data_IF_976251460731
#
_entry.id   IF_976251460731
#
_cell.length_a   1.000
_cell.length_b   1.000
_cell.length_c   1.000
_cell.angle_alpha   90.00
_cell.angle_beta   90.00
_cell.angle_gamma   90.00
#
_symmetry.space_group_name_H-M   'P 1'
#
loop_
_entity.id
_entity.type
_entity.pdbx_description
1 polymer ?
#
# COMPACT_ATOMS: atom_id res chain seq x y z
N UNK A 1 4.82 7.28 2.78
CA UNK A 1 6.44 6.95 2.08
C UNK A 1 5.29 7.23 1.38
N UNK A 2 6.02 8.06 0.19
CA UNK A 2 5.25 8.22 -1.01
C UNK A 2 6.52 8.45 -2.21
N UNK A 3 6.58 8.13 -3.67
CA UNK A 3 7.02 8.18 -4.59
C UNK A 3 5.99 8.46 -5.85
N UNK A 4 6.50 9.27 -6.73
CA UNK A 4 6.21 9.73 -7.69
C UNK A 4 6.80 10.51 -8.86
N UNK A 5 7.80 9.72 -9.86
CA UNK A 5 8.78 9.76 -10.95
C UNK A 5 9.74 10.56 -9.88
N UNK A 6 10.21 9.66 -9.37
CA UNK A 6 11.56 9.80 -8.73
C UNK A 6 11.43 11.00 -7.09
N UNK A 7 10.31 11.57 -7.02
CA UNK A 7 10.36 12.49 -6.09
C UNK A 7 9.86 11.76 -4.99
N UNK A 8 10.12 11.59 -3.99
CA UNK A 8 10.24 10.45 -2.85
C UNK A 8 9.97 11.39 -1.52
N UNK A 9 9.09 10.95 -1.35
CA UNK A 9 8.67 11.90 0.12
C UNK A 9 8.46 11.38 1.39
N UNK A 10 8.85 11.14 2.65
CA UNK A 10 8.55 10.33 3.56
C UNK A 10 7.90 11.86 4.74
N UNK A 11 7.20 11.01 5.18
CA UNK A 11 5.95 11.83 6.45
C UNK A 11 6.46 11.28 7.55
N UNK A 12 6.61 11.70 8.62
CA UNK A 12 6.46 11.38 9.66
C UNK A 12 5.21 12.00 11.17
N UNK A 13 4.45 11.64 11.51
CA UNK A 13 3.62 11.77 12.26
C UNK A 13 4.52 11.36 13.97
N UNK A 14 4.58 12.34 14.59
CA UNK A 14 5.28 11.96 15.87
C UNK A 14 3.97 11.98 16.79
N UNK A 15 3.92 11.65 17.86
CA UNK A 15 3.28 10.88 19.22
C UNK A 15 2.36 12.61 19.47
N UNK A 16 2.95 13.34 19.42
CA UNK A 16 2.36 14.95 19.61
C UNK A 16 1.49 15.78 18.44
N UNK A 17 1.27 14.58 17.79
CA UNK A 17 0.68 14.88 16.38
C UNK A 17 1.62 16.46 15.53
N UNK A 18 2.97 16.76 15.77
CA UNK A 18 3.55 17.52 14.79
C UNK A 18 3.89 16.18 13.48
N UNK A 19 4.12 17.08 12.58
CA UNK A 19 4.56 16.25 11.52
C UNK A 19 6.07 17.01 10.52
N UNK A 20 6.73 15.97 10.40
CA UNK A 20 8.10 16.33 9.02
C UNK A 20 8.16 15.82 8.40
N UNK A 21 8.15 16.29 7.03
CA UNK A 21 8.22 16.25 6.09
C UNK A 21 9.63 16.27 5.30
N UNK A 22 10.34 15.76 5.07
CA UNK A 22 11.35 15.14 3.94
C UNK A 22 10.75 14.93 2.44
N UNK A 23 11.41 15.74 1.70
CA UNK A 23 11.31 15.43 -0.21
C UNK A 23 12.48 15.70 -0.44
N UNK A 24 12.91 14.09 -1.04
CA UNK A 24 14.06 14.10 -2.16
C UNK A 24 14.07 13.81 -3.71
N UNK A 25 14.84 14.17 -3.91
CA UNK A 25 14.82 13.34 -6.00
C UNK A 25 16.03 12.17 -5.74
N UNK A 26 15.22 10.95 -5.61
CA UNK A 26 15.80 9.50 -5.69
C UNK A 26 15.38 8.49 -7.19
N UNK A 27 16.83 8.08 -7.56
CA UNK A 27 16.92 7.67 -8.74
C UNK A 27 16.26 6.17 -8.61
N UNK A 28 16.37 5.23 -7.54
CA UNK A 28 16.00 4.12 -7.02
C UNK A 28 15.35 4.46 -5.54
N UNK A 29 13.89 4.64 -5.71
CA UNK A 29 13.58 4.65 -4.25
C UNK A 29 12.98 3.42 -3.39
N UNK A 30 13.53 2.10 -3.34
CA UNK A 30 13.81 0.88 -3.66
C UNK A 30 15.01 0.79 -1.96
N UNK A 31 16.23 2.21 -2.52
CA UNK A 31 17.45 1.83 -1.97
C UNK A 31 16.86 2.79 -0.25
N UNK A 32 16.14 3.92 -0.37
CA UNK A 32 15.45 4.70 0.83
C UNK A 32 14.33 3.71 1.73
N UNK A 33 13.57 2.85 0.87
CA UNK A 33 13.35 1.58 1.67
C UNK A 33 14.11 0.85 2.56
N UNK A 34 14.97 0.57 1.65
CA UNK A 34 15.99 -0.51 2.68
C UNK A 34 16.59 0.35 3.63
N UNK A 35 17.07 1.22 3.68
CA UNK A 35 17.38 2.26 4.88
C UNK A 35 16.56 1.82 5.99
N UNK A 36 15.17 2.54 5.55
CA UNK A 36 14.52 2.67 6.49
C UNK A 36 14.01 0.79 7.56
N UNK A 37 13.94 0.06 6.37
CA UNK A 37 13.69 -1.35 7.02
C UNK A 37 14.85 -1.28 7.96
N UNK A 38 15.97 -1.16 8.03
CA UNK A 38 16.94 -1.81 8.16
C UNK A 38 17.07 -0.73 9.85
N UNK A 39 16.53 0.46 10.45
CA UNK A 39 16.10 0.65 11.42
C UNK A 39 15.13 0.13 12.11
N UNK A 40 14.21 -0.31 11.43
CA UNK A 40 13.10 -1.65 12.14
C UNK A 40 13.28 -2.82 11.60
N UNK A 41 14.68 -3.62 11.89
CA UNK A 41 14.26 -4.82 11.97
C UNK A 41 14.05 -5.19 13.14
N UNK A 42 12.92 -6.45 13.20
CA UNK A 42 13.07 -7.10 14.27
C UNK A 42 13.31 -8.77 14.38
N UNK A 43 13.40 -9.54 15.20
CA UNK A 43 13.75 -10.55 15.21
C UNK A 43 12.47 -11.86 15.33
N UNK A 44 12.62 -13.00 14.12
CA UNK A 44 11.57 -13.89 14.02
C UNK A 44 11.83 -14.76 15.37
N UNK A 45 10.35 -14.78 16.18
CA UNK A 45 10.28 -15.34 16.99
C UNK A 45 9.34 -16.11 16.94
N UNK A 46 9.27 -17.40 17.49
CA UNK A 46 8.33 -18.96 17.40
C UNK A 46 7.07 -18.04 17.73
N UNK A 47 6.26 -18.77 17.41
CA UNK A 47 4.70 -18.74 17.81
C UNK A 47 4.21 -17.36 17.13
N UNK A 48 5.13 -16.48 16.78
CA UNK A 48 4.36 -15.27 16.54
C UNK A 48 3.79 -14.66 14.72
N UNK A 49 2.71 -14.22 14.88
CA UNK A 49 2.37 -14.23 12.75
C UNK A 49 3.50 -13.59 12.48
N UNK A 50 3.55 -14.29 11.19
CA UNK A 50 4.25 -13.87 9.96
C UNK A 50 4.26 -12.65 10.39
N UNK A 51 3.72 -11.55 9.90
CA UNK A 51 3.85 -9.84 9.78
C UNK A 51 3.53 -10.03 11.18
N UNK A 52 4.49 -9.01 11.84
CA UNK A 52 4.64 -8.28 13.15
C UNK A 52 5.34 -6.52 13.18
N UNK A 53 5.19 -6.45 12.04
CA UNK A 53 5.17 -4.80 11.90
C UNK A 53 6.10 -4.86 10.23
N UNK A 54 5.90 -3.55 10.38
CA UNK A 54 6.70 -3.03 8.69
C UNK A 54 5.71 -2.45 7.40
N UNK A 55 6.53 -2.28 6.83
CA UNK A 55 5.72 -1.12 5.23
C UNK A 55 4.74 -2.25 4.72
N UNK A 56 3.51 -1.61 4.27
CA UNK A 56 2.14 -1.82 4.23
C UNK A 56 1.82 -0.74 3.14
N UNK A 57 1.03 -1.27 1.90
CA UNK A 57 0.81 -0.22 0.52
C UNK A 57 1.16 -0.64 -0.65
N UNK A 58 1.43 0.10 -1.75
CA UNK A 58 1.57 -0.43 -3.04
C UNK A 58 2.37 -0.19 -3.87
N UNK A 59 3.27 -0.83 -4.74
CA UNK A 59 4.16 -0.15 -5.66
C UNK A 59 3.02 -0.43 -7.23
N UNK A 60 2.92 0.53 -8.02
CA UNK A 60 2.01 0.56 -9.40
C UNK A 60 2.58 0.22 -10.17
N UNK A 61 2.28 -0.58 -10.96
CA UNK A 61 2.99 -1.36 -12.44
C UNK A 61 4.15 -0.50 -13.01
N UNK A 62 4.08 1.02 -13.04
CA UNK A 62 4.86 1.76 -13.75
C UNK A 62 6.13 2.05 -13.12
N UNK A 63 5.77 1.50 -11.30
CA UNK A 63 7.60 1.34 -10.49
C UNK A 63 8.41 0.54 -11.42
N UNK A 64 8.11 -0.24 -12.38
CA UNK A 64 9.18 -1.08 -12.97
C UNK A 64 10.05 0.09 -13.65
N UNK A 65 9.81 1.29 -14.03
CA UNK A 65 10.59 2.50 -15.09
C UNK A 65 12.02 2.31 -14.16
N UNK A 66 12.29 2.33 -12.56
CA UNK A 66 12.98 2.32 -11.63
C UNK A 66 14.14 1.22 -12.06
N UNK A 67 13.36 0.12 -12.55
CA UNK A 67 14.29 -0.96 -12.21
C UNK A 67 14.47 -1.24 -13.89
N UNK A 68 14.02 -1.05 -15.02
CA UNK A 68 14.45 -1.04 -16.13
C UNK A 68 13.74 -0.27 -16.86
N UNK A 69 15.18 0.99 -16.64
CA UNK A 69 15.94 2.58 -17.35
C UNK A 69 15.17 2.72 -18.69
N UNK A 70 15.12 1.72 -19.92
CA UNK A 70 14.88 1.28 -21.13
C UNK A 70 13.75 1.92 -21.56
N UNK A 71 12.82 1.21 -20.77
CA UNK A 71 11.32 1.59 -21.02
C UNK A 71 10.90 2.80 -20.61
N UNK A 72 10.64 3.32 -22.06
CA UNK A 72 9.89 4.66 -22.22
C UNK A 72 8.42 4.55 -21.76
N UNK A 73 8.07 4.80 -20.76
CA UNK A 73 6.31 4.71 -20.39
C UNK A 73 5.66 5.95 -21.03
N UNK A 74 4.56 5.86 -21.73
CA UNK A 74 3.96 6.99 -22.63
C UNK A 74 3.59 8.01 -21.58
N UNK A 75 3.38 8.99 -21.39
CA UNK A 75 2.76 9.80 -20.18
C UNK A 75 1.10 10.16 -20.78
N UNK A 76 0.98 9.22 -21.32
CA UNK A 76 -0.79 9.32 -21.50
C UNK A 76 -1.62 8.44 -20.06
N UNK A 77 -0.93 7.87 -19.43
CA UNK A 77 -1.70 7.04 -18.12
C UNK A 77 -2.16 8.35 -17.18
N UNK A 78 -3.07 8.23 -16.59
CA UNK A 78 -3.42 8.74 -15.67
C UNK A 78 -2.84 9.30 -14.19
N UNK A 79 -2.53 10.36 -14.74
CA UNK A 79 -1.73 11.40 -13.26
C UNK A 79 -1.36 10.86 -11.79
N UNK A 80 -2.64 10.10 -11.68
CA UNK A 80 -3.54 10.45 -10.36
C UNK A 80 -2.85 9.18 -9.51
N UNK A 81 -1.72 7.97 -9.88
CA UNK A 81 -1.33 7.63 -9.24
C UNK A 81 0.04 7.64 -8.99
N UNK A 82 0.24 7.03 -7.59
CA UNK A 82 1.68 7.10 -7.49
C UNK A 82 2.49 6.15 -7.53
N UNK A 83 3.43 6.14 -7.84
CA UNK A 83 4.64 4.99 -7.86
C UNK A 83 4.60 3.98 -6.75
N UNK A 84 4.48 4.88 -5.88
CA UNK A 84 4.43 3.74 -4.41
C UNK A 84 3.61 4.63 -3.38
N UNK A 85 3.05 3.94 -2.53
CA UNK A 85 2.42 4.64 -1.37
C UNK A 85 2.69 3.30 -0.57
N UNK A 86 3.28 3.77 0.59
CA UNK A 86 3.86 2.93 1.99
C UNK A 86 3.53 3.78 3.06
N UNK A 87 2.88 2.73 4.03
CA UNK A 87 2.45 2.99 5.17
C UNK A 87 3.53 2.08 6.33
N UNK A 88 4.23 2.49 7.34
CA UNK A 88 5.08 1.87 8.17
C UNK A 88 4.43 1.88 9.59
N UNK A 89 3.80 1.19 9.56
CA UNK A 89 3.32 0.12 10.99
C UNK A 89 4.24 -0.58 11.98
N UNK A 90 4.13 -0.39 13.05
CA UNK A 90 4.88 -1.03 14.23
C UNK A 90 4.17 -1.45 15.23
N UNK A 91 3.24 -1.52 15.33
CA UNK A 91 1.55 -1.53 16.37
C UNK A 91 0.98 -2.85 15.22
N UNK A 92 0.56 -4.10 15.90
CA UNK A 92 -0.11 -5.04 14.87
C UNK A 92 -1.21 -5.39 15.93
N UNK A 93 -2.49 -5.62 15.34
CA UNK A 93 -3.05 -6.31 16.10
C UNK A 93 -3.60 -7.86 15.26
N UNK A 94 -3.20 -8.62 15.20
CA UNK A 94 -3.20 -9.83 14.69
C UNK A 94 -4.67 -11.14 15.21
N UNK A 95 -5.35 -11.61 14.37
CA UNK A 95 -5.95 -12.77 14.91
C UNK A 95 -5.69 -13.63 14.37
N UNK A 96 -5.38 -14.46 15.35
CA UNK A 96 -5.13 -15.81 14.82
C UNK A 96 -5.83 -17.16 14.74
N UNK A 97 -6.78 -17.23 13.61
CA UNK A 97 -8.24 -17.79 14.11
C UNK A 97 -7.87 -19.66 14.12
N UNK A 98 -7.05 -20.22 14.13
CA UNK A 98 -6.14 -21.48 14.22
C UNK A 98 -6.05 -21.60 15.54
N UNK A 99 -5.53 -21.16 16.45
CA UNK A 99 -5.51 -21.17 17.80
C UNK A 99 -6.31 -20.34 18.71
N UNK A 100 -7.47 -19.54 18.21
CA UNK A 100 -8.34 -18.78 18.89
C UNK A 100 -7.62 -17.50 19.63
N UNK A 101 -6.73 -17.04 19.24
CA UNK A 101 -6.15 -15.69 19.93
C UNK A 101 -5.99 -14.59 18.91
N UNK A 102 -5.96 -13.42 20.03
CA UNK A 102 -5.88 -12.07 19.35
C UNK A 102 -4.14 -11.46 19.94
N UNK A 103 -3.54 -11.67 19.34
CA UNK A 103 -2.20 -10.89 19.76
C UNK A 103 -2.09 -9.37 19.64
N UNK A 104 -1.75 -8.87 20.38
CA UNK A 104 -1.25 -7.24 20.75
C UNK A 104 0.54 -7.09 20.47
N UNK A 105 0.65 -6.93 19.15
CA UNK A 105 2.47 -6.31 19.07
C UNK A 105 3.19 -5.18 18.57
N UNK A 106 3.62 -4.86 19.26
CA UNK A 106 4.49 -3.37 19.35
C UNK A 106 6.05 -3.35 19.18
N UNK A 107 6.48 -2.71 18.34
CA UNK A 107 8.01 -2.75 18.25
C UNK A 107 8.66 -1.99 19.52
N UNK A 108 9.93 -2.35 20.12
CA UNK A 108 10.84 -1.58 21.23
C UNK A 108 11.70 -1.44 20.43
N UNK A 109 12.27 0.09 20.35
CA UNK A 109 13.25 0.49 20.36
C UNK A 109 14.61 0.30 20.87
N UNK A 110 15.40 -0.48 20.50
CA UNK A 110 16.62 -0.78 21.52
C UNK A 110 18.07 0.28 21.58
N UNK A 111 17.46 1.47 21.22
CA UNK A 111 18.23 2.65 21.48
C UNK A 111 18.40 3.08 23.13
N UNK A 112 17.28 2.98 23.28
CA UNK A 112 16.53 4.03 24.68
C UNK A 112 15.61 2.68 25.21
N UNK A 113 16.39 1.53 25.37
CA UNK A 113 15.40 0.03 26.05
C UNK A 113 14.54 0.35 26.91
N UNK A 114 14.52 1.31 28.32
CA UNK A 114 13.77 0.72 29.60
C UNK A 114 12.71 2.03 29.13
N UNK A 115 12.91 2.84 28.36
CA UNK A 115 12.01 3.99 28.01
C UNK A 115 10.90 3.24 26.94
N UNK A 116 11.72 2.95 26.15
CA UNK A 116 10.72 2.31 24.74
C UNK A 116 10.13 1.13 25.35
N UNK A 117 10.62 0.41 26.14
CA UNK A 117 9.61 -0.68 26.54
C UNK A 117 8.61 0.08 27.54
N UNK A 118 8.87 0.46 28.53
CA UNK A 118 7.95 1.37 29.21
C UNK A 118 6.64 2.19 28.41
N UNK A 119 6.76 2.84 27.14
CA UNK A 119 5.77 3.04 26.24
C UNK A 119 5.46 1.60 25.20
N UNK A 120 6.12 0.77 24.78
CA UNK A 120 5.61 -0.21 24.13
C UNK A 120 4.22 -1.00 25.23
N UNK A 121 4.42 -1.03 26.86
CA UNK A 121 3.37 -2.00 27.44
C UNK A 121 2.34 -0.55 27.39
N UNK A 122 2.37 0.70 27.67
CA UNK A 122 1.70 1.52 27.70
C UNK A 122 0.82 1.35 26.31
N UNK A 123 1.38 1.27 25.29
CA UNK A 123 0.61 1.05 23.89
C UNK A 123 -0.74 -0.51 23.72
N UNK A 124 0.43 -1.23 24.57
CA UNK A 124 -0.78 -2.41 24.43
C UNK A 124 -1.82 -2.44 25.52
N UNK A 125 -1.48 -1.85 26.37
CA UNK A 125 -3.27 -1.48 27.30
C UNK A 125 -3.74 -0.56 26.08
N UNK A 126 -3.14 0.45 25.71
CA UNK A 126 -4.56 1.15 24.90
C UNK A 126 -5.07 0.68 23.66
N UNK A 127 -4.21 -0.67 23.12
CA UNK A 127 -4.98 -1.53 21.98
C UNK A 127 -6.08 -3.02 22.66
N UNK A 128 -5.33 -2.91 23.85
CA UNK A 128 -6.50 -4.05 24.61
C UNK A 128 -7.73 -3.23 25.31
N UNK A 129 -7.50 -2.28 25.31
CA UNK A 129 -8.85 -0.92 25.69
C UNK A 129 -9.78 -1.05 24.69
N UNK A 130 -9.10 -0.67 23.41
CA UNK A 130 -9.42 -0.29 22.57
C UNK A 130 -10.71 -1.46 21.80
N UNK A 131 -9.66 -2.36 21.88
CA UNK A 131 -10.79 -4.18 21.62
C UNK A 131 -12.10 -4.10 22.52
N UNK A 132 -11.58 -4.00 23.55
CA UNK A 132 -12.82 -3.99 24.95
C UNK A 132 -13.94 -2.85 24.99
N UNK A 133 -13.51 -1.93 24.75
CA UNK A 133 -13.56 -0.82 25.09
C UNK A 133 -14.91 0.25 24.16
N UNK A 134 -13.78 0.24 22.90
CA UNK A 134 -13.84 1.00 21.84
C UNK A 134 -15.28 0.74 21.15
N UNK A 135 -15.44 2.42 20.53
CA UNK A 135 -16.85 2.77 20.36
C UNK A 135 -16.97 1.44 18.88
N UNK A 136 -17.79 1.08 18.49
CA UNK A 136 -18.01 0.89 16.96
C UNK A 136 -18.47 2.11 16.17
N UNK A 137 -17.99 2.42 15.06
CA UNK A 137 -18.74 3.52 14.40
C UNK A 137 -18.98 2.75 12.86
N UNK A 138 -20.63 3.40 12.70
CA UNK A 138 -21.82 2.59 11.68
C UNK A 138 -21.05 3.49 10.34
N UNK A 139 -20.36 2.78 9.55
CA UNK A 139 -20.20 3.04 8.29
C UNK A 139 -21.11 2.99 7.00
N UNK A 140 -21.49 4.00 6.23
CA UNK A 140 -22.06 3.96 4.97
C UNK A 140 -21.88 2.85 3.83
N UNK A 141 -22.41 2.01 3.80
CA UNK A 141 -22.26 1.07 2.63
C UNK A 141 -22.22 2.30 1.27
N UNK A 142 -20.88 1.45 0.39
CA UNK A 142 -20.55 1.65 -0.74
C UNK A 142 -22.05 1.99 -1.68
N UNK A 143 -21.76 2.88 -2.06
CA UNK A 143 -23.31 3.30 -2.68
C UNK A 143 -22.60 4.23 -4.34
N UNK A 144 -23.25 3.06 -5.48
CA UNK A 144 -23.05 4.23 -6.41
C UNK A 144 -23.50 5.77 -7.11
N UNK A 145 -22.92 6.55 -7.60
CA UNK A 145 -23.51 7.73 -7.62
C UNK A 145 -23.40 8.46 -8.99
N UNK A 146 -22.69 7.18 -10.12
CA UNK A 146 -22.78 7.41 -11.51
C UNK A 146 -23.22 5.93 -12.11
N UNK A 147 -23.69 6.08 -13.19
CA UNK A 147 -23.83 5.03 -14.29
C UNK A 147 -22.11 4.39 -14.41
N UNK A 148 -21.73 2.97 -14.47
CA UNK A 148 -20.29 2.56 -14.83
C UNK A 148 -20.14 2.59 -15.93
N UNK A 149 -18.70 3.65 -16.24
CA UNK A 149 -18.60 3.88 -18.11
C UNK A 149 -17.46 3.54 -17.92
N UNK A 150 -17.32 2.35 -19.39
CA UNK A 150 -15.76 2.11 -19.97
C UNK A 150 -15.13 2.83 -20.67
N UNK A 151 -13.42 2.86 -19.96
CA UNK A 151 -12.46 4.20 -20.95
C UNK A 151 -12.84 3.78 -22.63
N UNK A 152 -12.81 2.90 -22.65
CA UNK A 152 -13.19 2.46 -24.36
C UNK A 152 -14.34 2.18 -24.54
N UNK A 153 -14.98 3.00 -25.61
CA UNK A 153 -16.38 2.30 -26.22
C UNK A 153 -15.90 1.31 -27.07
N UNK A 154 -17.03 0.20 -27.35
CA UNK A 154 -17.03 -1.28 -27.33
C UNK A 154 -16.25 -1.40 -29.07
N UNK A 155 -16.36 -0.45 -29.91
CA UNK A 155 -15.81 -0.09 -31.18
C UNK A 155 -14.49 -0.31 -31.26
N UNK A 156 -13.73 0.56 -29.94
CA UNK A 156 -12.51 1.34 -29.82
C UNK A 156 -11.75 -0.46 -29.11
N UNK A 157 -12.15 -0.85 -28.30
CA UNK A 157 -11.87 -2.14 -27.99
C UNK A 157 -11.62 -3.33 -28.73
N UNK A 158 -13.01 -3.15 -29.78
CA UNK A 158 -12.29 -4.47 -30.61
C UNK A 158 -11.53 -4.21 -31.69
N UNK A 159 -11.02 -2.78 -32.14
CA UNK A 159 -10.14 -2.43 -32.70
C UNK A 159 -8.48 -3.02 -32.17
N UNK A 160 -8.45 -2.65 -30.82
CA UNK A 160 -7.20 -2.97 -29.85
C UNK A 160 -7.39 -4.45 -29.96
N UNK A 161 -8.53 -5.70 -29.89
CA UNK A 161 -8.07 -6.52 -30.42
C UNK A 161 -7.87 -7.25 -31.55
N UNK A 162 -8.28 -6.50 -32.52
CA UNK A 162 -7.80 -7.07 -33.72
C UNK A 162 -6.32 -6.14 -34.63
N UNK A 163 -5.98 -5.12 -33.80
CA UNK A 163 -4.46 -4.77 -33.33
C UNK A 163 -3.37 -6.25 -32.67
N UNK A 164 -3.95 -6.44 -31.65
CA UNK A 164 -3.34 -7.06 -30.72
C UNK A 164 -3.32 -8.56 -31.66
N UNK A 165 -4.70 -9.16 -32.45
CA UNK A 165 -4.37 -10.46 -33.21
C UNK A 165 -3.36 -10.29 -33.92
N UNK A 166 -3.54 -8.91 -34.85
CA UNK A 166 -2.10 -8.70 -35.70
C UNK A 166 -1.18 -9.25 -35.27
N UNK A 167 -0.26 -8.65 -34.29
CA UNK A 167 0.87 -8.72 -33.92
C UNK A 167 1.45 -10.08 -33.20
N UNK A 168 0.36 -11.00 -33.02
CA UNK A 168 0.18 -12.66 -32.26
C UNK A 168 0.48 -12.94 -33.73
N UNK A 169 -0.03 -12.47 -34.91
CA UNK A 169 -0.05 -13.56 -36.37
C UNK A 169 1.67 -13.19 -36.86
N UNK A 170 1.97 -11.77 -36.90
CA UNK A 170 3.35 -11.90 -37.18
C UNK A 170 4.30 -12.10 -36.46
N UNK A 171 4.48 -12.59 -35.25
CA UNK A 171 5.16 -13.58 -33.96
C UNK A 171 5.45 -12.44 -33.54
N UNK A 172 5.68 -11.21 -33.39
CA UNK A 172 6.08 -10.08 -32.30
C UNK A 172 5.62 -10.91 -31.23
N UNK A 173 4.25 -10.80 -30.55
CA UNK A 173 4.15 -11.11 -29.44
C UNK A 173 3.47 -12.57 -29.54
N UNK A 174 3.68 -13.26 -28.10
CA UNK A 174 2.13 -14.94 -28.29
C UNK A 174 1.51 -14.49 -27.26
N UNK A 175 1.19 -13.52 -26.58
CA UNK A 175 0.08 -13.29 -25.33
C UNK A 175 0.14 -11.80 -25.18
N UNK A 176 -1.39 -11.18 -25.14
CA UNK A 176 -1.53 -9.84 -24.87
C UNK A 176 -2.99 -9.91 -23.78
N UNK A 177 -2.46 -9.08 -23.03
CA UNK A 177 -3.87 -8.78 -21.64
C UNK A 177 -4.42 -7.20 -22.28
N UNK A 178 -5.22 -7.21 -22.81
CA UNK A 178 -5.62 -6.13 -22.43
C UNK A 178 -7.06 -5.67 -22.07
N UNK A 179 -6.70 -4.05 -21.36
CA UNK A 179 -7.87 -4.21 -20.20
C UNK A 179 -8.60 -2.73 -20.79
N UNK A 180 -9.83 -2.58 -19.86
CA UNK A 180 -10.78 -1.71 -20.26
C UNK A 180 -11.26 -1.29 -19.27
N UNK A 181 -10.90 -0.24 -18.09
CA UNK A 181 -10.90 0.37 -17.33
C UNK A 181 -12.52 0.90 -16.62
N UNK A 182 -13.23 0.46 -16.22
CA UNK A 182 -14.68 0.62 -15.84
C UNK A 182 -14.13 1.65 -14.46
N UNK A 183 -15.32 3.30 -14.54
CA UNK A 183 -15.43 4.24 -14.20
C UNK A 183 -16.66 4.28 -13.23
N UNK A 184 -16.98 4.83 -12.15
CA UNK A 184 -17.99 5.23 -11.25
C UNK A 184 -17.43 5.87 -10.65
N UNK A 185 -18.29 6.95 -10.05
CA UNK A 185 -18.52 7.62 -8.64
C UNK A 185 -19.36 7.44 -7.69
N UNK A 186 -18.80 7.25 -6.78
CA UNK A 186 -19.19 6.23 -5.72
C UNK A 186 -18.99 7.44 -4.53
N UNK A 187 -19.98 6.92 -3.54
CA UNK A 187 -19.32 7.16 -2.13
C UNK A 187 -19.56 6.56 -0.49
N UNK A 188 -19.02 6.44 0.35
CA UNK A 188 -18.89 5.68 1.40
C UNK A 188 -17.45 4.28 1.33
N UNK A 189 -17.56 3.77 2.31
CA UNK A 189 -16.32 2.81 2.38
C UNK A 189 -16.78 1.02 1.98
N UNK A 190 -15.65 0.97 0.68
CA UNK A 190 -16.22 -0.82 -0.11
C UNK A 190 -15.33 -1.66 0.92
N UNK A 191 -14.83 -1.55 1.81
CA UNK A 191 -13.63 -2.56 2.73
C UNK A 191 -14.84 -3.10 3.56
N UNK A 192 -15.86 -2.40 4.26
CA UNK A 192 -16.57 -2.81 5.17
C UNK A 192 -17.24 -4.06 4.99
N UNK A 193 -17.48 -4.10 3.73
CA UNK A 193 -18.47 -5.28 3.06
C UNK A 193 -17.69 -6.78 2.57
N UNK A 194 -16.42 -6.40 2.68
CA UNK A 194 -15.79 -8.01 2.70
C UNK A 194 -15.57 -8.52 3.97
#
# INVERSE_FOLDING_TARGET
>A
ITCTDGKLQIRRIHEDGTEEKTVQQVKHPGDTIREILKEYKSPVLENMPTFTGGLVGYFSYDYIKYSEPKLKLTDETVQDFRDMDLMLFDQVIAFDHYRQKVLLITGVMTGDLENSYRKAEEKLKEMADLIRNGKQDEFPSLKLKSSIEPQFPKEKYCEMVETARHYIREGDIFQVVLSNPMRAKAEGLSLIHI
#
